data_IF_439660078119
#
_entry.id   IF_439660078119
#
_cell.length_a   1.000
_cell.length_b   1.000
_cell.length_c   1.000
_cell.angle_alpha   90.00
_cell.angle_beta   90.00
_cell.angle_gamma   90.00
#
_symmetry.space_group_name_H-M   'P 1'
#
loop_
_entity.id
_entity.type
_entity.pdbx_description
1 polymer ?
#
# COMPACT_ATOMS: atom_id res chain seq x y z
N UNK A 1 -22.41 17.00 0.63
CA UNK A 1 -21.57 17.49 1.37
C UNK A 1 -21.16 18.16 0.66
N UNK A 2 -21.05 19.60 0.65
CA UNK A 2 -20.79 20.87 -0.26
C UNK A 2 -19.34 21.37 0.72
N UNK A 3 -19.20 20.92 1.60
CA UNK A 3 -17.64 21.34 1.96
C UNK A 3 -16.69 20.34 1.34
N UNK A 4 -17.37 18.87 1.50
CA UNK A 4 -15.55 17.86 0.82
C UNK A 4 -15.80 18.35 -0.47
N UNK A 5 -16.59 18.82 -1.00
CA UNK A 5 -17.02 19.26 -2.52
C UNK A 5 -15.65 20.39 -2.72
N UNK A 6 -15.61 21.92 -1.88
CA UNK A 6 -15.18 22.84 -1.82
C UNK A 6 -13.89 22.64 -1.12
N UNK A 7 -13.39 21.49 -0.46
CA UNK A 7 -12.15 21.38 -0.09
C UNK A 7 -11.71 20.49 -1.25
N UNK A 8 -12.18 19.37 -1.70
CA UNK A 8 -11.02 18.95 -3.25
C UNK A 8 -11.28 19.67 -4.14
N UNK A 9 -11.87 20.61 -4.32
CA UNK A 9 -11.84 21.93 -5.67
C UNK A 9 -10.54 22.07 -6.27
N UNK A 10 -9.48 22.37 -5.10
CA UNK A 10 -8.13 22.78 -5.56
C UNK A 10 -7.25 21.55 -6.52
N UNK A 11 -7.56 20.56 -6.07
CA UNK A 11 -7.63 19.21 -6.70
C UNK A 11 -8.03 18.98 -7.83
N UNK A 12 -9.18 19.00 -7.74
CA UNK A 12 -10.62 18.36 -8.83
C UNK A 12 -10.28 19.62 -10.25
N UNK A 13 -10.10 20.69 -9.80
CA UNK A 13 -9.81 22.14 -11.28
C UNK A 13 -8.77 21.73 -11.74
N UNK A 14 -7.40 21.66 -11.44
CA UNK A 14 -6.54 20.88 -12.22
C UNK A 14 -6.24 19.50 -12.97
N UNK A 15 -7.13 18.63 -12.20
CA UNK A 15 -7.35 17.25 -12.50
C UNK A 15 -8.22 17.61 -14.14
N UNK A 16 -9.24 18.03 -13.55
CA UNK A 16 -10.54 18.39 -14.82
C UNK A 16 -9.66 19.02 -16.18
N UNK A 17 -8.60 20.03 -15.95
CA UNK A 17 -8.35 20.73 -17.01
C UNK A 17 -7.21 20.19 -17.73
N UNK A 18 -6.42 19.62 -17.39
CA UNK A 18 -5.36 18.96 -17.51
C UNK A 18 -5.55 17.50 -18.26
N UNK A 19 -6.50 16.50 -17.85
CA UNK A 19 -6.77 15.42 -18.55
C UNK A 19 -7.87 15.24 -19.36
N UNK A 20 -7.25 15.00 -20.69
CA UNK A 20 -8.34 14.87 -21.79
C UNK A 20 -8.98 14.35 -21.52
N UNK A 21 -10.23 14.46 -22.19
CA UNK A 21 -11.81 13.64 -21.56
C UNK A 21 -12.05 12.78 -23.04
N UNK A 22 -11.56 13.04 -24.27
CA UNK A 22 -11.85 12.64 -25.75
C UNK A 22 -10.97 11.44 -25.74
N UNK A 23 -12.23 10.32 -26.29
CA UNK A 23 -12.02 9.03 -26.22
C UNK A 23 -10.26 8.39 -27.27
N UNK A 24 -10.43 9.41 -28.00
CA UNK A 24 -8.78 9.27 -28.70
C UNK A 24 -7.64 9.70 -28.50
N UNK A 25 -7.77 10.32 -27.30
CA UNK A 25 -6.60 10.34 -26.32
C UNK A 25 -5.97 9.41 -24.98
N UNK A 26 -6.86 8.14 -25.41
CA UNK A 26 -6.76 7.19 -23.97
C UNK A 26 -5.47 7.05 -23.29
N UNK A 27 -4.53 7.32 -24.12
CA UNK A 27 -2.64 6.82 -24.04
C UNK A 27 -2.03 8.27 -23.22
N UNK A 28 -2.96 9.29 -23.52
CA UNK A 28 -2.38 10.77 -23.04
C UNK A 28 -3.19 10.53 -21.67
N UNK A 29 -4.70 10.40 -21.93
CA UNK A 29 -4.94 10.43 -20.06
C UNK A 29 -4.41 9.54 -19.61
N UNK A 30 -4.02 8.21 -20.13
CA UNK A 30 -3.13 7.40 -19.18
C UNK A 30 -1.96 7.51 -18.49
N UNK A 31 -1.49 8.17 -19.70
CA UNK A 31 0.02 8.65 -19.18
C UNK A 31 0.24 9.89 -18.06
N UNK A 32 -0.70 10.96 -18.43
CA UNK A 32 -1.06 11.60 -17.66
C UNK A 32 -1.55 11.56 -16.27
N UNK A 33 -2.41 10.71 -15.89
CA UNK A 33 -2.81 10.02 -14.25
C UNK A 33 -1.96 9.38 -13.98
N UNK A 34 -1.01 8.80 -14.76
CA UNK A 34 0.22 8.18 -14.14
C UNK A 34 1.37 9.10 -13.32
N UNK A 35 1.51 10.27 -14.50
CA UNK A 35 2.24 11.49 -13.57
C UNK A 35 1.74 12.05 -12.58
N UNK A 36 0.09 12.48 -12.13
CA UNK A 36 -0.25 13.06 -11.06
C UNK A 36 -0.45 12.38 -10.32
N UNK A 37 -0.28 10.35 -10.42
CA UNK A 37 -0.38 9.50 -9.14
C UNK A 37 0.91 9.65 -8.92
N UNK A 38 2.11 9.59 -9.71
CA UNK A 38 3.48 9.73 -9.06
C UNK A 38 3.90 11.36 -8.04
N UNK A 39 3.25 12.55 -8.65
CA UNK A 39 3.17 13.81 -7.72
C UNK A 39 3.02 13.63 -6.15
N UNK A 40 1.34 12.98 -6.55
CA UNK A 40 0.86 12.85 -5.16
C UNK A 40 1.05 11.71 -3.99
N UNK A 41 1.94 10.84 -4.88
CA UNK A 41 2.50 9.91 -4.07
C UNK A 41 3.90 10.68 -3.97
N UNK A 42 4.42 11.21 -4.05
CA UNK A 42 5.67 12.16 -3.70
C UNK A 42 5.89 13.16 -2.83
N UNK A 43 4.11 13.41 -2.59
CA UNK A 43 3.78 14.40 -1.52
C UNK A 43 3.22 13.62 -0.22
N UNK A 44 3.03 12.50 -0.66
CA UNK A 44 2.09 11.59 0.87
C UNK A 44 3.27 10.81 1.39
N UNK A 45 4.44 10.61 0.75
CA UNK A 45 5.36 9.84 1.33
C UNK A 45 6.07 11.24 2.26
N UNK A 46 6.56 12.33 1.75
CA UNK A 46 7.12 13.45 2.16
C UNK A 46 6.18 13.62 3.45
N UNK A 47 5.14 13.95 3.49
CA UNK A 47 4.13 14.12 4.55
C UNK A 47 4.09 13.43 5.57
N UNK A 48 4.28 12.12 5.30
CA UNK A 48 3.82 10.98 6.19
C UNK A 48 5.11 11.26 6.93
N UNK A 49 6.23 11.19 6.35
CA UNK A 49 7.91 11.17 6.82
C UNK A 49 8.03 12.45 7.81
N UNK A 50 7.78 13.16 8.12
CA UNK A 50 7.11 15.24 8.25
C UNK A 50 6.60 14.70 9.50
N UNK A 51 5.39 14.13 9.46
CA UNK A 51 4.62 14.09 10.37
C UNK A 51 5.09 12.64 11.75
N UNK A 52 5.67 11.91 11.08
CA UNK A 52 6.68 11.06 12.24
C UNK A 52 7.52 11.73 12.56
N UNK A 53 7.97 12.28 12.41
CA UNK A 53 9.34 13.28 12.77
C UNK A 53 8.52 14.06 14.36
N UNK A 54 7.47 14.89 13.94
CA UNK A 54 6.98 15.86 14.76
C UNK A 54 5.97 14.81 15.75
N UNK A 55 5.51 13.66 15.14
CA UNK A 55 4.94 12.71 16.36
C UNK A 55 5.89 11.70 16.95
N UNK A 56 6.99 11.91 16.37
CA UNK A 56 8.21 11.51 17.69
C UNK A 56 7.83 9.36 17.29
N UNK A 57 7.59 9.36 16.26
CA UNK A 57 7.07 7.54 15.63
C UNK A 57 8.21 7.44 14.60
N UNK A 58 8.65 6.52 14.84
CA UNK A 58 9.80 5.89 14.10
C UNK A 58 9.24 5.52 12.97
N UNK A 59 9.88 6.02 11.40
CA UNK A 59 9.86 6.36 10.40
C UNK A 59 9.45 4.50 9.57
N UNK A 60 9.84 3.38 10.08
CA UNK A 60 9.61 2.26 10.02
C UNK A 60 8.10 2.34 10.07
N UNK A 61 7.62 2.39 11.62
CA UNK A 61 6.26 2.59 11.96
C UNK A 61 4.83 3.04 11.13
N UNK A 62 5.42 4.59 10.60
CA UNK A 62 5.05 5.20 9.81
C UNK A 62 4.72 4.62 8.30
N UNK A 63 5.84 3.82 8.26
CA UNK A 63 5.86 2.97 6.68
C UNK A 63 4.69 1.56 6.29
N UNK A 64 4.81 0.99 7.35
CA UNK A 64 3.93 -0.21 7.45
C UNK A 64 2.49 0.10 8.09
N UNK A 65 2.40 1.60 8.48
CA UNK A 65 0.66 1.90 9.01
C UNK A 65 -0.02 2.98 7.77
N UNK A 66 0.59 4.77 7.82
CA UNK A 66 0.13 5.49 7.19
C UNK A 66 0.51 5.36 6.13
N UNK A 67 1.63 5.56 5.34
CA UNK A 67 1.47 4.76 4.03
C UNK A 67 1.56 3.77 3.57
N UNK A 68 1.62 3.05 4.05
CA UNK A 68 0.85 1.38 3.38
C UNK A 68 -0.79 1.63 3.35
N UNK A 69 -1.43 2.35 4.30
CA UNK A 69 -2.78 2.35 4.58
C UNK A 69 -3.29 3.92 3.28
N UNK A 70 -2.17 4.38 3.11
CA UNK A 70 -2.17 5.50 2.07
C UNK A 70 -2.46 5.22 0.62
N UNK A 71 -1.30 4.27 0.23
CA UNK A 71 -1.45 3.17 -1.16
C UNK A 71 -2.76 2.59 -0.85
N UNK A 72 -2.81 1.61 -0.45
CA UNK A 72 -4.09 0.86 -0.73
C UNK A 72 -5.60 1.09 -0.77
N UNK A 73 -5.79 2.73 -0.16
CA UNK A 73 -7.06 3.36 -0.19
C UNK A 73 -7.24 3.16 -2.18
N UNK A 74 -6.81 3.78 -3.25
CA UNK A 74 -7.23 3.76 -4.20
C UNK A 74 -7.36 2.21 -4.64
N UNK A 75 -6.64 1.12 -4.41
CA UNK A 75 -7.23 -0.14 -4.83
C UNK A 75 -8.53 -0.62 -4.11
N UNK A 76 -8.44 0.03 -2.72
CA UNK A 76 -9.86 -0.79 -1.74
C UNK A 76 -10.93 0.13 -2.63
N UNK A 77 -10.76 1.53 -2.77
CA UNK A 77 -11.89 2.31 -3.82
C UNK A 77 -12.54 1.36 -4.80
N UNK A 78 -11.14 1.36 -5.89
CA UNK A 78 -11.68 0.48 -6.86
C UNK A 78 -11.82 -1.34 -6.88
N UNK A 79 -11.86 -1.67 -5.86
CA UNK A 79 -12.07 -3.20 -5.37
C UNK A 79 -13.90 -3.07 -4.95
N UNK A 80 -13.95 -1.92 -4.19
CA UNK A 80 -15.11 -1.95 -3.32
C UNK A 80 -16.37 -1.72 -4.80
N UNK A 81 -15.52 -0.58 -5.34
CA UNK A 81 -16.59 -0.27 -7.05
C UNK A 81 -16.66 -1.73 -7.83
N UNK A 82 -16.11 -2.43 -8.10
CA UNK A 82 -16.21 -3.58 -8.56
C UNK A 82 -16.95 -4.46 -7.86
N UNK A 83 -16.58 -4.53 -6.89
CA UNK A 83 -17.70 -5.44 -6.34
C UNK A 83 -18.88 -5.14 -5.81
N UNK A 84 -19.19 -3.74 -6.08
CA UNK A 84 -21.00 -3.38 -5.70
C UNK A 84 -21.60 -3.34 -7.38
N UNK A 85 -20.86 -3.82 -8.23
CA UNK A 85 -21.48 -4.29 -9.57
C UNK A 85 -21.66 -5.73 -9.41
N UNK A 86 -21.62 -6.52 -8.79
CA UNK A 86 -21.72 -8.05 -8.25
C UNK A 86 -20.51 -8.89 -8.76
N UNK A 87 -19.12 -8.38 -8.99
CA UNK A 87 -18.05 -8.71 -9.77
C UNK A 87 -17.31 -9.20 -8.37
N UNK A 88 -17.29 -9.89 -7.45
CA UNK A 88 -17.04 -10.10 -6.37
C UNK A 88 -15.45 -10.76 -6.98
N UNK A 89 -15.54 -11.88 -7.82
CA UNK A 89 -14.15 -12.96 -7.62
C UNK A 89 -13.57 -11.56 -8.54
N UNK A 90 -13.65 -10.90 -9.32
CA UNK A 90 -12.69 -9.44 -10.01
C UNK A 90 -12.25 -8.48 -8.65
N UNK A 91 -13.06 -8.25 -7.90
CA UNK A 91 -12.18 -7.37 -6.50
C UNK A 91 -11.66 -8.15 -5.81
N UNK A 92 -11.67 -9.56 -5.06
CA UNK A 92 -10.80 -10.43 -5.11
C UNK A 92 -9.38 -10.32 -5.74
N UNK A 93 -9.61 -11.20 -7.17
CA UNK A 93 -8.24 -11.07 -7.72
C UNK A 93 -7.57 -9.98 -7.92
N UNK A 94 -8.08 -8.55 -7.91
CA UNK A 94 -7.43 -7.40 -7.96
C UNK A 94 -6.64 -7.00 -6.90
N UNK A 95 -7.29 -7.35 -4.99
CA UNK A 95 -6.85 -7.20 -4.19
C UNK A 95 -5.44 -8.23 -3.82
N UNK A 96 -5.73 -9.10 -4.74
CA UNK A 96 -4.18 -10.22 -4.37
C UNK A 96 -3.33 -9.58 -5.35
N UNK A 97 -4.10 -9.23 -6.71
CA UNK A 97 -3.36 -9.16 -7.88
C UNK A 97 -2.08 -7.71 -7.56
N UNK A 98 -2.33 -6.82 -6.80
CA UNK A 98 -1.89 -5.27 -6.88
C UNK A 98 -0.59 -5.74 -5.32
N UNK A 99 -0.99 -6.67 -4.66
CA UNK A 99 0.20 -7.03 -3.77
C UNK A 99 0.89 -7.43 -4.32
N UNK A 100 0.90 -8.56 -5.18
CA UNK A 100 2.01 -9.47 -5.81
C UNK A 100 2.57 -8.90 -7.05
N UNK A 101 1.98 -7.62 -7.68
CA UNK A 101 2.56 -6.48 -8.31
C UNK A 101 3.62 -5.74 -7.32
N UNK A 102 2.57 -5.21 -6.55
CA UNK A 102 3.99 -4.20 -5.61
C UNK A 102 5.75 -5.34 -5.24
N UNK A 103 5.14 -6.13 -4.89
CA UNK A 103 6.25 -7.44 -4.38
C UNK A 103 7.33 -7.50 -5.90
N UNK A 104 7.00 -8.36 -6.64
CA UNK A 104 7.69 -8.56 -7.89
C UNK A 104 8.09 -7.57 -9.11
N UNK A 105 7.06 -6.50 -8.68
CA UNK A 105 7.80 -5.17 -9.68
C UNK A 105 7.70 -3.83 -9.13
N UNK A 106 7.01 -3.54 -7.97
CA UNK A 106 6.75 -2.48 -7.05
C UNK A 106 8.34 -2.18 -6.56
N UNK A 107 8.95 -3.47 -5.62
CA UNK A 107 10.10 -3.56 -4.80
C UNK A 107 11.49 -3.27 -6.10
N UNK A 108 11.46 -4.18 -6.91
CA UNK A 108 12.97 -4.37 -7.57
C UNK A 108 13.08 -3.48 -8.89
N UNK A 109 12.20 -3.05 -9.68
CA UNK A 109 12.58 -1.70 -10.01
C UNK A 109 13.30 -0.67 -9.89
N UNK A 110 12.58 0.45 -8.55
CA UNK A 110 13.39 0.56 -8.14
C UNK A 110 14.70 0.23 -7.32
N UNK A 111 14.66 -0.58 -6.87
CA UNK A 111 15.72 -1.12 -6.25
C UNK A 111 17.00 -1.41 -7.73
N UNK A 112 16.81 -1.94 -8.64
CA UNK A 112 17.50 -1.92 -9.80
C UNK A 112 17.94 -0.66 -10.63
N UNK A 113 17.45 0.27 -10.68
CA UNK A 113 17.42 1.65 -11.11
C UNK A 113 18.76 2.21 -10.02
N UNK A 114 18.14 2.26 -8.59
CA UNK A 114 19.43 2.67 -8.19
C UNK A 114 20.40 1.38 -7.93
N UNK A 115 20.26 0.64 -7.92
CA UNK A 115 22.09 -0.02 -8.40
C UNK A 115 22.87 -0.06 -9.64
N UNK A 116 22.06 0.20 -10.77
CA UNK A 116 22.56 1.20 -12.03
C UNK A 116 23.40 1.98 -12.00
N UNK A 117 22.69 3.04 -10.93
CA UNK A 117 23.09 4.32 -11.11
C UNK A 117 24.36 4.57 -10.07
N UNK A 118 24.27 4.10 -8.84
CA UNK A 118 25.56 3.38 -8.37
C UNK A 118 26.40 2.91 -9.09
N UNK A 119 26.54 1.97 -9.81
CA UNK A 119 28.00 1.47 -10.43
C UNK A 119 27.61 1.92 -11.06
N UNK A 120 27.45 2.80 -12.00
CA UNK A 120 27.48 3.58 -13.16
C UNK A 120 29.09 4.70 -12.28
N UNK A 121 28.76 5.43 -11.10
CA UNK A 121 29.55 6.04 -10.51
C UNK A 121 30.63 5.31 -9.33
N UNK A 122 30.68 3.91 -9.18
CA UNK A 122 31.59 3.05 -8.97
C UNK A 122 31.63 2.79 -7.34
N UNK A 123 30.12 3.25 -6.53
CA UNK A 123 29.62 3.18 -5.43
C UNK A 123 29.25 1.35 -5.70
N UNK A 124 29.24 0.97 -4.15
CA UNK A 124 28.86 -0.07 -3.96
C UNK A 124 27.18 0.11 -3.19
N UNK A 125 26.04 -0.42 -3.60
CA UNK A 125 24.45 -0.23 -3.42
C UNK A 125 24.62 -1.15 -2.35
N UNK A 126 24.90 -1.22 -0.59
CA UNK A 126 24.36 -1.97 -0.04
C UNK A 126 22.86 -1.35 0.21
N UNK A 127 22.19 -2.15 0.30
CA UNK A 127 20.18 -1.82 1.07
C UNK A 127 20.66 -2.44 1.93
N UNK A 128 20.68 -1.43 3.21
CA UNK A 128 20.45 -1.73 4.93
C UNK A 128 18.90 -1.61 5.21
N UNK A 129 18.50 -2.61 5.51
CA UNK A 129 17.37 -3.24 6.11
C UNK A 129 17.73 -2.48 7.27
N UNK A 130 16.53 -1.56 7.53
CA UNK A 130 16.20 -0.94 8.79
C UNK A 130 16.34 -1.67 10.10
N UNK A 131 15.12 -2.50 9.76
CA UNK A 131 14.67 -3.18 11.56
C UNK A 131 15.33 -4.82 11.49
N UNK A 132 16.42 -4.70 12.84
CA UNK A 132 16.25 -5.93 12.86
C UNK A 132 15.33 -7.18 12.94
N UNK A 133 13.96 -7.08 13.02
CA UNK A 133 12.51 -7.72 13.12
C UNK A 133 12.45 -8.31 11.85
N UNK A 134 12.70 -7.87 10.70
CA UNK A 134 12.23 -8.95 9.59
C UNK A 134 12.26 -10.35 9.63
N UNK A 135 13.15 -11.08 9.26
CA UNK A 135 12.72 -12.37 9.93
C UNK A 135 10.99 -12.40 10.75
N UNK A 136 11.19 -11.75 11.91
CA UNK A 136 9.91 -12.01 12.35
C UNK A 136 8.80 -11.72 11.36
N UNK A 137 8.40 -10.57 10.96
CA UNK A 137 7.43 -9.15 9.64
C UNK A 137 7.52 -10.83 8.48
N UNK A 138 8.68 -11.22 7.95
CA UNK A 138 8.31 -12.54 7.16
C UNK A 138 7.32 -13.14 7.25
N UNK A 139 7.28 -13.86 8.47
CA UNK A 139 6.82 -14.83 9.41
C UNK A 139 5.45 -14.78 9.66
N UNK A 140 5.12 -13.48 10.10
CA UNK A 140 4.14 -13.04 10.44
C UNK A 140 2.88 -12.50 9.08
N UNK A 141 3.89 -12.38 8.15
CA UNK A 141 2.78 -12.54 6.79
C UNK A 141 3.36 -13.68 6.67
N UNK A 142 3.85 -14.17 5.95
CA UNK A 142 3.33 -16.17 5.56
C UNK A 142 2.17 -16.35 6.81
N UNK A 143 2.16 -16.16 8.10
CA UNK A 143 0.99 -16.52 8.92
C UNK A 143 -0.31 -15.78 8.40
N UNK A 144 -0.49 -14.64 8.09
CA UNK A 144 -1.29 -13.72 8.12
C UNK A 144 -2.01 -14.74 6.79
N UNK A 145 -0.96 -14.49 5.99
CA UNK A 145 -1.72 -15.59 4.55
C UNK A 145 -2.61 -16.29 4.74
N UNK A 146 -1.68 -17.81 5.41
CA UNK A 146 -2.10 -18.99 5.92
C UNK A 146 -3.34 -18.49 6.84
N UNK A 147 -3.86 -17.74 7.36
CA UNK A 147 -5.04 -17.69 7.97
C UNK A 147 -6.36 -16.94 7.22
N UNK A 148 -5.69 -16.21 6.31
CA UNK A 148 -7.00 -15.33 5.27
C UNK A 148 -7.33 -16.38 4.55
N UNK A 149 -6.45 -17.37 4.13
CA UNK A 149 -6.75 -18.65 2.96
C UNK A 149 -7.28 -19.49 4.00
N UNK A 150 -7.05 -19.92 5.29
CA UNK A 150 -7.96 -20.88 6.08
C UNK A 150 -9.31 -20.63 6.47
N UNK A 151 -9.34 -18.88 6.76
CA UNK A 151 -10.73 -18.25 6.69
C UNK A 151 -11.83 -18.17 5.82
N UNK A 152 -10.92 -18.19 4.51
CA UNK A 152 -11.78 -18.21 2.97
C UNK A 152 -12.49 -19.78 3.28
N UNK A 153 -11.47 -20.61 2.91
CA UNK A 153 -12.04 -22.00 2.81
C UNK A 153 -12.92 -22.58 3.73
N UNK A 154 -12.94 -22.22 5.33
CA UNK A 154 -13.97 -22.44 6.36
C UNK A 154 -15.34 -22.15 6.08
N UNK A 155 -15.21 -20.36 5.42
CA UNK A 155 -16.31 -20.17 5.00
C UNK A 155 -17.37 -20.46 4.08
N UNK A 156 -16.12 -21.62 2.83
CA UNK A 156 -16.67 -21.82 1.92
C UNK A 156 -16.91 -20.91 0.36
N UNK A 157 -15.68 -19.85 0.70
CA UNK A 157 -15.10 -19.18 -0.80
C UNK A 157 -16.74 -18.32 -0.95
N UNK A 158 -17.21 -17.69 -0.10
CA UNK A 158 -18.33 -16.93 -0.39
C UNK A 158 -18.08 -15.28 0.42
N UNK A 159 -17.85 -13.94 0.40
CA UNK A 159 -18.02 -13.19 0.22
C UNK A 159 -19.54 -12.43 1.14
N UNK A 160 -18.65 -12.97 2.21
CA UNK A 160 -20.08 -12.72 3.41
C UNK A 160 -19.40 -10.92 4.53
N UNK A 161 -20.65 -11.10 5.01
CA UNK A 161 -20.14 -9.60 5.98
C UNK A 161 -19.50 -10.70 7.57
N UNK A 162 -19.73 -11.39 7.23
CA UNK A 162 -19.11 -12.17 8.54
C UNK A 162 -17.45 -12.19 7.97
N UNK A 163 -17.07 -12.87 6.97
CA UNK A 163 -15.84 -12.96 6.09
C UNK A 163 -15.07 -11.59 6.69
N UNK A 164 -15.73 -10.33 6.02
CA UNK A 164 -15.05 -9.18 6.33
C UNK A 164 -14.39 -8.37 7.76
N UNK A 165 -15.86 -9.03 8.47
CA UNK A 165 -15.44 -9.40 10.10
C UNK A 165 -14.04 -9.80 10.70
N UNK A 166 -13.81 -11.34 10.42
CA UNK A 166 -12.67 -11.90 10.30
C UNK A 166 -11.84 -10.72 9.70
N UNK A 167 -12.09 -10.79 8.60
CA UNK A 167 -10.78 -10.31 8.27
C UNK A 167 -10.08 -8.76 8.34
N UNK A 168 -11.18 -7.95 9.24
CA UNK A 168 -10.69 -6.57 9.80
C UNK A 168 -10.28 -6.85 11.10
N UNK A 169 -10.52 -7.74 12.16
CA UNK A 169 -10.17 -8.57 13.21
C UNK A 169 -8.37 -8.84 13.14
N UNK A 170 -8.62 -9.60 12.19
CA UNK A 170 -7.19 -10.39 11.87
C UNK A 170 -6.06 -8.94 11.61
N UNK A 171 -6.61 -8.44 10.56
CA UNK A 171 -5.76 -7.18 10.60
C UNK A 171 -5.22 -5.93 11.41
N UNK A 172 -6.49 -5.90 12.31
CA UNK A 172 -5.62 -5.24 13.22
C UNK A 172 -5.12 -5.93 14.40
N UNK A 173 -5.25 -7.29 14.41
CA UNK A 173 -4.56 -8.10 15.53
C UNK A 173 -2.78 -7.83 15.00
N UNK A 174 -2.63 -8.17 13.58
CA UNK A 174 -1.79 -8.27 12.81
C UNK A 174 -0.84 -7.03 13.24
N UNK A 175 -1.67 -5.68 12.66
CA UNK A 175 -0.97 -4.17 12.94
C UNK A 175 -0.80 -4.42 14.54
N UNK A 176 -1.06 -4.21 15.75
CA UNK A 176 -0.92 -4.18 16.49
C UNK A 176 0.11 -5.07 17.07
N UNK A 177 -0.05 -6.62 16.70
CA UNK A 177 1.64 -7.68 16.77
C UNK A 177 2.64 -6.81 16.10
N UNK A 178 2.55 -6.39 14.68
CA UNK A 178 3.72 -6.15 14.52
C UNK A 178 4.43 -4.53 14.81
N UNK A 179 2.88 -3.68 15.50
CA UNK A 179 3.57 -2.33 16.49
C UNK A 179 4.57 -2.73 17.77
N UNK A 180 3.58 -3.48 18.38
CA UNK A 180 3.97 -4.25 19.91
C UNK A 180 5.56 -4.52 19.42
N UNK A 181 5.45 -5.13 18.62
CA UNK A 181 7.43 -5.91 18.63
C UNK A 181 8.56 -4.30 18.56
N UNK A 182 8.31 -3.31 17.79
CA UNK A 182 8.73 -2.03 17.16
C UNK A 182 8.70 -1.57 18.39
N UNK A 183 7.58 -1.73 19.17
CA UNK A 183 7.57 -0.89 20.35
C UNK A 183 8.54 -1.30 21.58
N UNK A 184 8.39 -2.38 21.50
CA UNK A 184 8.88 -3.27 23.25
C UNK A 184 10.16 -3.56 22.48
N UNK A 185 10.83 -3.47 21.49
CA UNK A 185 12.19 -3.62 21.03
C UNK A 185 12.90 -5.08 21.53
N UNK A 186 11.86 -6.14 21.58
CA UNK A 186 12.69 -7.45 22.17
C UNK A 186 14.04 -8.07 21.78
N UNK A 187 14.75 -7.74 22.29
CA UNK A 187 16.22 -8.35 22.31
C UNK A 187 16.69 -9.82 21.76
N UNK A 188 15.43 -10.43 21.60
CA UNK A 188 15.39 -12.04 21.24
C UNK A 188 15.00 -12.46 19.93
N UNK A 189 14.12 -11.30 19.58
CA UNK A 189 13.68 -11.15 17.86
C UNK A 189 14.68 -10.28 17.21
N UNK A 190 15.86 -9.93 17.41
CA UNK A 190 17.06 -9.57 16.36
C UNK A 190 17.57 -10.50 15.96
N UNK A 191 17.55 -10.63 14.55
CA UNK A 191 18.16 -11.93 13.99
C UNK A 191 18.31 -11.14 12.37
#
# INVERSE_FOLDING_TARGET
>A
DKIRWCLCLPVYVPLYFLIPSSPDWYLATFGLSLMWIAFFSFFMVWWVEILGEVCHIDPIIMGYTLLAAGTSIPDAVSSVAVARLGKGDMSVSSSIGSNIFDILVGLPIPWIIKLVIDLSVGRTSEVRILSPYLTFFVLLLLFMVFAVVVIIHLIGWRLSRTLALFMAVLYVVFLAAGMAVEFTNPSWLRF
#
